data_IF_203252787280
#
_entry.id   IF_203252787280
#
_cell.length_a   1.000
_cell.length_b   1.000
_cell.length_c   1.000
_cell.angle_alpha   90.00
_cell.angle_beta   90.00
_cell.angle_gamma   90.00
#
_symmetry.space_group_name_H-M   'P 1'
#
loop_
_entity.id
_entity.type
_entity.pdbx_description
1 polymer ?
#
# COMPACT_ATOMS: atom_id res chain seq x y z
N UNK A 1 -9.03 10.85 -14.01
CA UNK A 1 -8.57 11.54 -13.42
C UNK A 1 -7.33 11.10 -13.02
N UNK A 2 -6.60 10.36 -12.28
CA UNK A 2 -5.54 10.46 -12.02
C UNK A 2 -4.39 10.21 -12.62
N UNK A 3 -4.40 9.28 -13.73
CA UNK A 3 -3.61 9.43 -15.10
C UNK A 3 -3.42 10.77 -15.60
N UNK A 4 -4.51 11.41 -16.00
CA UNK A 4 -4.65 13.07 -16.42
C UNK A 4 -3.40 13.61 -15.23
N UNK A 5 -3.26 14.09 -14.18
CA UNK A 5 -2.97 14.32 -13.27
C UNK A 5 -1.00 14.03 -13.42
N UNK A 6 -1.02 12.82 -13.42
CA UNK A 6 0.20 12.12 -13.18
C UNK A 6 1.19 12.14 -14.36
N UNK A 7 0.34 12.18 -15.59
CA UNK A 7 0.73 12.51 -17.14
C UNK A 7 1.90 13.83 -17.57
N UNK A 8 1.45 14.69 -16.67
CA UNK A 8 2.15 16.25 -16.68
C UNK A 8 3.84 15.96 -16.03
N UNK A 9 3.98 14.45 -15.42
CA UNK A 9 5.19 14.79 -14.88
C UNK A 9 5.88 13.48 -15.51
N UNK A 10 7.23 13.18 -15.37
CA UNK A 10 7.91 12.09 -15.35
C UNK A 10 8.04 10.92 -13.82
N UNK A 11 7.69 10.05 -13.64
CA UNK A 11 8.29 9.43 -12.48
C UNK A 11 9.17 8.49 -12.76
N UNK A 12 10.25 8.28 -11.47
CA UNK A 12 11.19 7.11 -11.44
C UNK A 12 10.68 5.77 -11.89
N UNK A 13 9.50 5.18 -11.19
CA UNK A 13 8.77 3.94 -11.54
C UNK A 13 7.59 4.51 -12.79
N UNK A 14 7.49 3.05 -13.11
CA UNK A 14 6.63 2.88 -13.83
C UNK A 14 5.30 2.88 -13.76
N UNK A 15 3.96 3.43 -14.13
CA UNK A 15 2.75 3.41 -13.61
C UNK A 15 1.91 3.03 -14.73
N UNK A 16 1.36 1.48 -14.48
CA UNK A 16 0.29 1.38 -15.61
C UNK A 16 -1.10 1.32 -14.86
N UNK A 17 -2.30 1.92 -15.44
CA UNK A 17 -3.33 2.50 -15.41
C UNK A 17 -3.69 1.20 -16.53
N UNK A 18 -4.66 0.64 -15.60
CA UNK A 18 -5.60 -0.76 -16.29
C UNK A 18 -6.80 -0.54 -15.97
N UNK A 19 -7.79 -0.67 -16.78
CA UNK A 19 -9.49 -0.84 -17.19
C UNK A 19 -9.11 -2.67 -17.50
N UNK A 20 -9.77 -3.42 -16.46
CA UNK A 20 -9.82 -4.87 -16.53
C UNK A 20 -11.42 -4.98 -17.62
N UNK A 21 -10.72 -6.38 -18.36
CA UNK A 21 -12.68 -6.71 -18.87
C UNK A 21 -12.65 -8.54 -18.09
N UNK A 22 -14.04 -7.96 -18.38
CA UNK A 22 -14.58 -9.69 -18.06
C UNK A 22 -14.47 -9.80 -16.24
N UNK A 23 -14.43 -8.71 -15.43
CA UNK A 23 -14.02 -8.60 -13.57
C UNK A 23 -15.75 -9.84 -13.30
N UNK A 24 -16.96 -9.30 -13.72
CA UNK A 24 -18.18 -9.34 -13.43
C UNK A 24 -18.54 -11.19 -13.95
N UNK A 25 -17.59 -11.60 -14.60
CA UNK A 25 -17.51 -12.96 -15.62
C UNK A 25 -16.29 -13.59 -14.71
N UNK A 26 -15.60 -13.23 -13.58
CA UNK A 26 -14.96 -14.37 -12.82
C UNK A 26 -13.16 -13.94 -12.98
N UNK A 27 -13.12 -12.43 -12.58
CA UNK A 27 -11.63 -11.39 -13.10
C UNK A 27 -10.98 -11.88 -14.21
N UNK A 28 -10.85 -12.34 -15.26
CA UNK A 28 -10.67 -12.90 -16.69
C UNK A 28 -9.41 -11.88 -17.02
N UNK A 29 -10.16 -11.06 -17.16
CA UNK A 29 -8.70 -9.96 -17.57
C UNK A 29 -8.01 -9.76 -16.48
N UNK A 30 -8.45 -9.08 -15.35
CA UNK A 30 -6.80 -9.09 -14.83
C UNK A 30 -6.28 -10.47 -14.35
N UNK A 31 -7.00 -11.60 -14.38
CA UNK A 31 -5.92 -13.43 -14.16
C UNK A 31 -4.83 -12.99 -15.46
N UNK A 32 -5.77 -12.66 -16.57
CA UNK A 32 -4.22 -12.74 -17.84
C UNK A 32 -3.76 -11.36 -17.79
N UNK A 33 -4.21 -10.68 -17.43
CA UNK A 33 -2.96 -9.54 -16.97
C UNK A 33 -1.71 -9.94 -16.33
N UNK A 34 -2.01 -10.10 -15.12
CA UNK A 34 -0.59 -10.50 -13.95
C UNK A 34 0.32 -11.59 -14.70
N UNK A 35 -0.55 -12.88 -15.07
CA UNK A 35 -0.03 -13.92 -15.43
C UNK A 35 1.06 -13.85 -16.96
N UNK A 36 0.58 -12.74 -17.67
CA UNK A 36 1.22 -12.64 -18.83
C UNK A 36 2.41 -11.50 -18.24
N UNK A 37 1.80 -10.48 -17.50
CA UNK A 37 3.06 -9.41 -17.23
C UNK A 37 4.27 -10.43 -16.23
N UNK A 38 3.91 -11.21 -15.18
CA UNK A 38 4.88 -12.06 -15.03
C UNK A 38 5.78 -12.85 -15.91
N UNK A 39 4.87 -13.66 -16.66
CA UNK A 39 5.37 -14.65 -17.99
C UNK A 39 6.54 -14.06 -18.10
N UNK A 40 6.54 -12.48 -18.80
CA UNK A 40 7.28 -12.02 -19.39
C UNK A 40 8.38 -11.26 -18.45
N UNK A 41 8.55 -11.46 -17.60
CA UNK A 41 9.20 -11.01 -16.44
C UNK A 41 9.00 -9.21 -16.01
N UNK A 42 8.11 -8.96 -15.99
CA UNK A 42 7.71 -7.85 -15.54
C UNK A 42 7.64 -7.58 -13.83
N UNK A 43 8.39 -7.49 -12.97
CA UNK A 43 7.79 -6.70 -11.97
C UNK A 43 7.01 -6.12 -11.45
N UNK A 44 6.17 -6.80 -10.30
CA UNK A 44 4.83 -5.95 -9.80
C UNK A 44 4.85 -5.24 -8.57
N UNK A 45 4.99 -3.89 -8.45
CA UNK A 45 5.39 -3.87 -6.80
C UNK A 45 4.31 -4.05 -5.95
N UNK A 46 3.38 -3.51 -6.30
CA UNK A 46 1.70 -3.25 -6.01
C UNK A 46 0.85 -3.14 -7.33
N UNK A 47 -0.35 -4.02 -6.47
CA UNK A 47 -2.22 -3.40 -7.43
C UNK A 47 -2.84 -2.77 -6.71
N UNK A 48 -3.22 -1.74 -6.84
CA UNK A 48 -4.49 -0.70 -6.44
C UNK A 48 -6.02 -1.29 -6.87
N UNK A 49 -6.83 -2.32 -6.48
CA UNK A 49 -7.55 -2.15 -7.52
C UNK A 49 -9.04 -0.58 -6.90
N UNK A 50 -9.32 -0.29 -7.86
CA UNK A 50 -10.68 0.67 -7.60
C UNK A 50 -11.77 -0.38 -7.64
N UNK A 51 -12.52 -0.48 -7.08
CA UNK A 51 -13.90 -1.37 -6.94
C UNK A 51 -14.96 -0.69 -6.25
N UNK A 52 -16.02 0.05 -7.15
CA UNK A 52 -17.06 1.21 -6.18
C UNK A 52 -16.69 2.02 -5.69
N UNK A 53 -15.85 2.93 -5.97
CA UNK A 53 -15.71 4.66 -5.80
C UNK A 53 -15.90 5.54 -5.67
N UNK A 54 -17.37 5.62 -6.29
CA UNK A 54 -18.11 6.32 -6.44
C UNK A 54 -18.85 7.29 -5.26
N UNK A 55 -19.13 6.06 -4.05
CA UNK A 55 -19.84 6.86 -3.36
C UNK A 55 -21.14 6.75 -3.05
N UNK A 56 -21.55 7.49 -2.35
CA UNK A 56 -23.54 8.07 -2.40
C UNK A 56 -24.11 8.84 -1.35
N UNK A 57 -25.08 9.82 -1.23
CA UNK A 57 -25.63 10.32 -0.18
C UNK A 57 -25.91 9.91 0.96
N UNK A 58 -25.07 10.07 1.78
CA UNK A 58 -25.45 9.91 2.96
C UNK A 58 -24.70 8.29 3.85
N UNK A 59 -24.08 8.16 3.14
CA UNK A 59 -22.71 7.17 3.78
C UNK A 59 -21.40 7.82 4.61
N UNK A 60 -21.00 6.98 4.99
CA UNK A 60 -19.43 7.91 5.73
C UNK A 60 -18.86 8.11 4.72
N UNK A 61 -18.06 9.59 5.47
CA UNK A 61 -16.77 10.04 4.17
C UNK A 61 -15.62 9.01 4.69
N UNK A 62 -15.75 7.72 4.69
CA UNK A 62 -14.40 7.16 4.93
C UNK A 62 -14.25 5.94 3.55
N UNK A 63 -13.13 5.30 3.39
CA UNK A 63 -13.37 4.12 2.84
C UNK A 63 -12.74 2.67 3.09
N UNK A 64 -12.89 1.66 2.24
CA UNK A 64 -13.15 0.48 3.57
C UNK A 64 -11.50 -0.05 2.36
N UNK A 65 -10.63 -0.28 2.88
CA UNK A 65 -9.22 -0.94 2.19
C UNK A 65 -9.21 -2.68 2.76
N UNK A 66 -9.60 -3.73 2.27
CA UNK A 66 -9.33 -5.07 1.85
C UNK A 66 -7.81 -5.42 1.26
N UNK A 67 -6.95 -5.98 2.65
CA UNK A 67 -5.59 -6.18 2.41
C UNK A 67 -5.61 -7.95 3.04
N UNK A 68 -5.67 -9.17 2.66
CA UNK A 68 -5.48 -10.07 2.98
C UNK A 68 -4.20 -10.67 4.07
N UNK A 69 -4.80 -11.12 4.99
CA UNK A 69 -3.53 -11.77 5.52
C UNK A 69 -2.55 -12.84 5.40
N UNK A 70 -1.55 -13.15 5.61
CA UNK A 70 -1.70 -13.21 7.52
C UNK A 70 -0.76 -11.53 7.57
N UNK A 71 -0.37 -11.40 8.84
CA UNK A 71 -0.17 -9.71 9.28
C UNK A 71 1.23 -9.39 8.60
N UNK A 72 2.37 -10.19 8.30
CA UNK A 72 3.16 -9.93 7.12
C UNK A 72 3.14 -10.03 5.50
N UNK A 73 2.12 -10.14 5.68
CA UNK A 73 2.02 -10.36 3.78
C UNK A 73 2.32 -8.98 3.23
N UNK A 74 2.42 -9.07 2.08
CA UNK A 74 3.03 -7.87 1.15
C UNK A 74 2.07 -7.24 0.89
N UNK A 75 0.72 -7.76 0.48
CA UNK A 75 -0.95 -6.87 0.77
C UNK A 75 -1.06 -6.17 1.23
N UNK A 76 -0.97 -6.89 2.91
CA UNK A 76 -0.85 -6.40 4.27
C UNK A 76 -0.08 -5.29 4.70
N UNK A 77 0.99 -4.92 3.67
CA UNK A 77 2.08 -4.22 4.47
C UNK A 77 1.70 -2.76 3.17
N UNK A 78 1.09 -3.45 1.98
CA UNK A 78 0.42 -2.40 0.73
C UNK A 78 -0.16 -1.51 1.50
N UNK A 79 -1.18 -2.13 1.96
CA UNK A 79 -2.39 -1.89 3.10
C UNK A 79 -2.00 -0.85 4.31
N UNK A 80 -1.20 -0.98 4.78
CA UNK A 80 -0.54 -0.25 5.95
C UNK A 80 0.17 0.92 5.52
N UNK A 81 0.91 0.96 3.94
CA UNK A 81 1.27 2.39 3.49
C UNK A 81 0.57 3.08 2.91
N UNK A 82 -0.72 2.50 1.99
CA UNK A 82 -1.76 3.46 1.74
C UNK A 82 -2.35 4.25 2.98
N UNK A 83 -2.17 3.35 3.88
CA UNK A 83 -3.20 3.95 5.28
C UNK A 83 -1.87 4.74 5.92
N UNK A 84 -0.68 5.01 5.89
CA UNK A 84 0.04 6.02 6.16
C UNK A 84 0.24 6.79 5.16
N UNK A 85 -0.12 7.20 3.96
CA UNK A 85 -0.40 8.13 2.93
C UNK A 85 -1.33 8.86 3.16
N UNK A 86 -2.52 8.09 3.74
CA UNK A 86 -3.84 8.77 3.79
C UNK A 86 -3.65 9.64 5.29
N UNK A 87 -3.12 9.39 6.22
CA UNK A 87 -2.82 10.12 7.56
C UNK A 87 -2.30 11.05 7.17
N UNK A 88 -1.27 11.22 6.33
CA UNK A 88 -0.75 12.42 5.88
C UNK A 88 -1.44 13.37 5.05
N UNK A 89 -1.66 12.86 3.62
CA UNK A 89 -2.29 13.73 2.65
C UNK A 89 -4.16 13.81 2.64
N UNK A 90 -4.59 13.13 3.61
CA UNK A 90 -6.30 13.14 3.41
C UNK A 90 -6.57 12.35 5.07
N UNK A 91 -6.33 13.16 5.33
CA UNK A 91 -6.73 12.80 7.33
C UNK A 91 -8.40 12.93 7.52
N UNK A 92 -9.13 13.61 6.63
CA UNK A 92 -10.59 13.86 7.10
C UNK A 92 -11.04 12.78 5.95
N UNK A 93 -10.68 11.72 5.37
CA UNK A 93 -11.01 10.83 4.43
C UNK A 93 -10.38 9.35 4.95
N UNK A 94 -10.97 8.86 6.08
CA UNK A 94 -9.95 7.64 6.53
C UNK A 94 -10.36 6.71 5.79
N UNK A 95 -8.93 5.86 5.84
CA UNK A 95 -8.89 4.34 5.70
C UNK A 95 -9.24 3.59 6.29
N UNK A 96 -9.82 2.88 6.18
CA UNK A 96 -10.37 1.55 7.70
C UNK A 96 -10.22 0.62 6.88
N UNK A 97 -9.18 0.11 7.78
CA UNK A 97 -8.63 -1.78 7.18
C UNK A 97 -9.37 -2.31 7.17
N UNK A 98 -9.59 -3.30 6.32
CA UNK A 98 -10.21 -4.64 6.72
C UNK A 98 -9.14 -5.83 6.15
N UNK A 99 -8.91 -6.92 7.36
CA UNK A 99 -8.42 -7.87 7.55
C UNK A 99 -8.97 -9.00 7.08
N UNK A 100 -9.34 -9.02 5.24
CA UNK A 100 -9.82 -10.19 4.72
C UNK A 100 -9.09 -9.72 3.17
N UNK A 101 -9.36 -10.71 1.83
CA UNK A 101 -9.13 -10.98 0.63
C UNK A 101 -10.31 -9.85 0.13
N UNK A 102 -11.97 -10.02 0.85
CA UNK A 102 -12.84 -9.31 0.40
C UNK A 102 -14.14 -10.12 1.39
N UNK A 103 -15.28 -9.97 1.31
CA UNK A 103 -16.50 -10.12 1.62
C UNK A 103 -16.72 -11.49 0.79
N UNK A 104 -17.23 -12.88 1.41
CA UNK A 104 -17.30 -13.68 0.60
C UNK A 104 -18.70 -13.45 -0.18
N UNK A 105 -18.41 -14.23 -1.34
CA UNK A 105 -19.04 -13.64 -2.83
C UNK A 105 -19.47 -12.94 -3.12
N UNK A 106 -18.20 -11.75 -2.86
CA UNK A 106 -17.64 -10.36 -3.49
C UNK A 106 -16.48 -10.68 -3.51
N UNK A 107 -16.16 -10.37 -5.04
CA UNK A 107 -14.92 -10.36 -5.22
C UNK A 107 -14.43 -8.96 -6.12
N UNK A 108 -13.16 -8.56 -6.62
CA UNK A 108 -12.53 -7.97 -7.62
C UNK A 108 -11.46 -8.18 -8.32
N UNK A 109 -10.83 -7.45 -8.85
CA UNK A 109 -9.49 -8.07 -9.59
C UNK A 109 -8.41 -8.31 -8.84
N UNK A 110 -8.26 -7.42 -7.81
CA UNK A 110 -6.87 -7.12 -7.24
C UNK A 110 -6.95 -8.73 -6.33
N UNK A 111 -7.83 -9.88 -6.02
CA UNK A 111 -7.79 -11.01 -5.68
C UNK A 111 -6.49 -12.04 -6.86
N UNK A 112 -6.21 -11.84 -8.05
CA UNK A 112 -5.72 -12.87 -9.06
C UNK A 112 -4.30 -12.05 -8.70
N UNK A 113 -4.05 -10.59 -8.61
CA UNK A 113 -2.44 -10.33 -8.09
C UNK A 113 -2.51 -10.88 -6.64
N UNK A 114 -2.90 -11.27 -5.83
CA UNK A 114 -2.78 -11.63 -4.63
C UNK A 114 -2.36 -12.98 -5.29
N UNK A 115 -3.35 -13.82 -5.38
CA UNK A 115 -3.00 -15.32 -6.25
C UNK A 115 -1.33 -15.63 -6.76
N UNK A 116 -1.53 -14.56 -7.67
CA UNK A 116 -0.12 -14.83 -8.69
C UNK A 116 1.47 -14.25 -7.19
N UNK A 117 0.89 -13.82 -6.19
CA UNK A 117 1.96 -13.70 -5.56
C UNK A 117 2.80 -11.84 -5.40
N UNK A 118 1.68 -11.20 -6.16
CA UNK A 118 1.90 -10.01 -6.15
C UNK A 118 0.82 -9.07 -5.19
N UNK A 119 1.65 -8.17 -4.65
CA UNK A 119 0.79 -7.00 -3.31
C UNK A 119 -0.31 -6.45 -4.01
N UNK A 120 -2.05 -6.98 -3.44
CA UNK A 120 -2.90 -6.54 -4.20
C UNK A 120 -3.60 -5.83 -2.80
N UNK A 121 -4.27 -5.13 -3.19
CA UNK A 121 -5.08 -4.21 -2.12
C UNK A 121 -6.66 -4.13 -3.36
N UNK A 122 -7.63 -3.70 -2.33
CA UNK A 122 -9.21 -3.34 -2.86
C UNK A 122 -9.31 -2.14 -2.07
N UNK A 123 -9.92 -1.12 -2.65
CA UNK A 123 -10.21 0.27 -2.07
C UNK A 123 -11.83 0.14 -2.97
N UNK A 124 -12.75 0.36 -1.54
CA UNK A 124 -13.98 0.35 -2.29
C UNK A 124 -15.17 1.04 -0.79
N UNK A 125 -15.96 1.48 -1.53
CA UNK A 125 -16.79 2.75 -0.38
C UNK A 125 -17.14 2.08 0.78
N UNK A 126 -17.03 3.07 1.46
CA UNK A 126 -17.58 2.84 3.24
C UNK A 126 -18.85 1.97 3.74
N UNK A 127 -19.84 2.01 2.18
CA UNK A 127 -21.24 1.24 2.63
C UNK A 127 -21.65 1.53 1.20
N UNK A 128 -21.49 0.00 0.88
CA UNK A 128 -22.79 -0.80 0.17
C UNK A 128 -24.31 -0.62 0.00
N UNK A 129 -24.82 -0.37 -1.37
CA UNK A 129 -25.90 -0.94 -1.48
C UNK A 129 -26.28 -2.07 -2.54
N UNK A 130 -26.34 -3.11 -2.21
CA UNK A 130 -26.55 -4.23 -2.65
C UNK A 130 -27.96 -4.37 -3.92
N UNK A 131 -29.04 -3.46 -3.50
CA UNK A 131 -29.86 -3.13 -4.33
C UNK A 131 -29.88 -2.59 -5.38
N UNK A 132 -28.89 -1.24 -5.98
CA UNK A 132 -28.49 -0.83 -6.66
C UNK A 132 -27.73 -0.98 -7.40
N UNK A 133 -26.32 -1.82 -6.84
CA UNK A 133 -25.48 -2.72 -7.54
C UNK A 133 -26.03 -4.22 -8.76
N UNK A 134 -25.29 -3.71 -9.72
CA UNK A 134 -25.74 -5.07 -11.51
C UNK A 134 -27.45 -4.57 -11.68
N UNK A 135 -28.15 -3.42 -10.91
CA UNK A 135 -29.44 -3.19 -11.53
C UNK A 135 -29.32 -2.04 -12.44
N UNK A 136 -30.21 -1.68 -12.79
CA UNK A 136 -30.45 -0.59 -13.96
C UNK A 136 -30.60 1.05 -12.79
N UNK A 137 -30.65 0.81 -11.41
CA UNK A 137 -31.07 2.31 -11.00
C UNK A 137 -29.42 2.46 -10.85
N UNK A 138 -28.19 1.64 -10.74
CA UNK A 138 -27.06 1.81 -10.79
C UNK A 138 -26.60 2.75 -11.75
N UNK A 139 -26.48 4.60 -11.70
CA UNK A 139 -26.58 5.34 -12.38
C UNK A 139 -26.15 6.58 -11.58
N UNK A 140 -25.11 6.95 -12.63
CA UNK A 140 -24.41 8.36 -12.32
C UNK A 140 -24.89 9.34 -11.46
N UNK A 141 -26.22 9.56 -11.62
CA UNK A 141 -26.72 10.47 -10.45
C UNK A 141 -26.63 10.04 -8.62
N UNK A 142 -26.43 9.05 -8.44
CA UNK A 142 -26.10 8.52 -7.24
C UNK A 142 -25.00 8.83 -6.83
N UNK A 143 -23.71 8.71 -7.88
CA UNK A 143 -22.22 9.44 -7.12
C UNK A 143 -22.38 10.48 -6.28
N UNK A 144 -21.40 10.29 -5.40
CA UNK A 144 -21.02 11.47 -4.57
C UNK A 144 -19.59 11.85 -4.96
N UNK A 145 -19.68 12.59 -5.72
CA UNK A 145 -18.60 13.25 -6.63
C UNK A 145 -17.30 14.05 -5.78
N UNK A 146 -17.73 14.59 -4.50
CA UNK A 146 -16.87 14.75 -3.20
C UNK A 146 -16.33 13.58 -3.14
N UNK A 147 -16.76 12.72 -2.90
CA UNK A 147 -16.56 10.97 -2.31
C UNK A 147 -15.19 10.73 -3.36
N UNK A 148 -15.97 10.66 -4.65
CA UNK A 148 -15.28 10.10 -5.55
C UNK A 148 -13.57 10.67 -5.53
N UNK A 149 -14.17 12.52 -5.62
CA UNK A 149 -12.65 13.42 -5.71
C UNK A 149 -11.86 12.88 -4.82
N UNK A 150 -12.30 12.56 -3.26
CA UNK A 150 -11.09 12.18 -2.49
C UNK A 150 -10.81 10.87 -2.37
N UNK A 151 -11.46 10.00 -2.96
CA UNK A 151 -10.72 8.25 -3.41
C UNK A 151 -9.99 8.85 -4.44
N UNK A 152 -10.10 9.79 -5.79
CA UNK A 152 -8.96 9.78 -6.51
C UNK A 152 -7.89 10.78 -6.10
N UNK A 153 -7.89 11.66 -5.08
CA UNK A 153 -7.09 12.41 -3.97
C UNK A 153 -6.14 11.01 -3.53
N UNK A 154 -6.47 10.53 -2.97
CA UNK A 154 -5.58 9.06 -2.10
C UNK A 154 -4.92 8.53 -2.77
N UNK A 155 -5.71 7.92 -4.09
CA UNK A 155 -4.89 7.28 -5.45
C UNK A 155 -3.57 8.06 -5.73
N UNK A 156 -3.98 9.78 -5.77
CA UNK A 156 -3.28 10.22 -6.49
C UNK A 156 -1.94 10.39 -5.28
N UNK A 157 -2.00 10.45 -4.51
CA UNK A 157 -0.93 10.55 -2.99
C UNK A 157 -0.25 9.61 -3.09
N UNK A 158 -1.12 8.20 -3.23
CA UNK A 158 -0.18 6.89 -3.07
C UNK A 158 1.02 6.74 -4.39
N UNK A 159 0.45 6.55 -5.40
CA UNK A 159 0.91 6.39 -6.67
C UNK A 159 2.27 7.72 -6.62
N UNK A 160 1.69 8.87 -6.77
CA UNK A 160 2.77 9.39 -6.73
C UNK A 160 3.90 9.47 -5.79
N UNK A 161 3.88 9.16 -4.80
CA UNK A 161 4.80 8.99 -3.52
C UNK A 161 5.30 7.40 -4.19
N UNK A 162 4.66 6.04 -4.36
CA UNK A 162 5.74 5.16 -4.33
C UNK A 162 6.54 5.19 -5.97
N UNK A 163 5.60 6.03 -7.14
CA UNK A 163 6.61 6.03 -7.84
C UNK A 163 7.52 7.16 -8.60
N UNK A 164 7.45 7.94 -7.49
CA UNK A 164 8.82 9.12 -7.18
C UNK A 164 9.59 8.44 -6.71
N UNK A 165 9.73 7.75 -5.74
CA UNK A 165 10.79 7.36 -4.51
C UNK A 165 11.50 6.26 -5.36
N UNK A 166 13.16 6.14 -4.83
CA UNK A 166 13.50 5.19 -5.50
C UNK A 166 12.90 3.95 -5.20
N UNK A 167 14.01 2.28 -5.89
CA UNK A 167 13.02 1.14 -5.99
C UNK A 167 12.41 0.90 -4.77
N UNK A 168 11.76 -0.31 -4.45
CA UNK A 168 11.55 -0.43 -3.07
C UNK A 168 12.79 -1.54 -2.85
N UNK A 169 13.40 -1.45 -1.40
CA UNK A 169 14.36 -1.72 -1.84
C UNK A 169 14.88 -3.81 -0.57
N UNK A 170 15.60 -3.89 -0.66
CA UNK A 170 15.69 -5.65 -0.17
C UNK A 170 15.42 -5.01 1.14
N UNK A 171 14.99 -6.47 1.56
CA UNK A 171 14.93 -6.61 2.84
C UNK A 171 16.18 -6.19 3.65
N UNK A 172 16.01 -5.84 5.07
CA UNK A 172 17.47 -5.50 5.66
C UNK A 172 17.89 -6.84 6.29
N UNK A 173 19.17 -6.66 6.68
CA UNK A 173 19.77 -7.84 7.08
C UNK A 173 19.88 -7.27 9.32
N UNK A 174 18.76 -7.88 9.92
CA UNK A 174 18.65 -7.34 11.47
C UNK A 174 19.24 -8.10 12.06
N UNK A 175 20.14 -7.77 13.20
CA UNK A 175 21.07 -8.56 14.26
C UNK A 175 20.29 -7.97 16.05
N UNK A 176 20.63 -8.62 16.68
CA UNK A 176 20.50 -8.32 17.93
C UNK A 176 21.75 -7.21 18.10
N UNK A 177 21.51 -5.92 18.93
CA UNK A 177 22.89 -5.56 19.38
C UNK A 177 23.41 -5.98 21.06
N UNK A 178 24.14 -5.18 21.53
CA UNK A 178 24.36 -5.82 22.75
C UNK A 178 23.96 -5.83 24.10
N UNK A 179 23.05 -4.72 24.06
CA UNK A 179 22.10 -4.47 25.30
C UNK A 179 20.51 -5.11 24.59
N UNK A 180 19.54 -5.59 25.60
CA UNK A 180 18.43 -6.20 25.33
C UNK A 180 17.45 -5.21 24.99
N UNK A 181 16.58 -5.41 23.60
CA UNK A 181 15.90 -4.05 22.70
C UNK A 181 16.89 -3.50 22.27
N UNK A 182 17.78 -3.69 21.49
CA UNK A 182 18.81 -3.47 20.93
C UNK A 182 19.04 -3.82 19.55
N UNK A 183 18.72 -3.03 18.41
CA UNK A 183 19.19 -3.89 16.99
C UNK A 183 20.30 -3.42 16.14
N UNK A 184 20.92 -3.62 15.31
CA UNK A 184 21.21 -3.26 13.99
C UNK A 184 20.91 -3.79 13.33
N UNK A 185 20.55 -2.34 11.96
CA UNK A 185 19.93 -3.25 10.60
C UNK A 185 20.76 -2.33 9.80
N UNK A 186 21.20 -3.38 8.46
CA UNK A 186 21.76 -3.49 7.74
C UNK A 186 21.51 -3.28 6.06
N UNK A 187 21.56 -2.73 5.15
CA UNK A 187 21.18 -2.45 4.19
C UNK A 187 21.83 -2.17 2.94
N UNK A 188 21.71 -2.62 1.64
CA UNK A 188 22.33 -1.73 0.33
C UNK A 188 21.90 -0.51 0.61
N UNK A 189 22.61 0.41 0.19
CA UNK A 189 21.76 2.30 0.01
C UNK A 189 22.01 2.50 -1.69
N UNK A 190 20.89 2.61 -1.86
CA UNK A 190 20.59 3.10 -3.28
C UNK A 190 20.82 4.72 -4.04
N UNK A 191 21.85 4.53 -4.74
CA UNK A 191 22.40 5.99 -5.08
C UNK A 191 21.06 7.06 -5.52
N UNK A 192 20.24 6.47 -5.77
CA UNK A 192 19.20 7.96 -6.29
C UNK A 192 18.04 8.14 -4.86
N UNK A 193 18.90 7.26 -3.51
CA UNK A 193 17.89 7.69 -2.05
C UNK A 193 18.27 9.07 -1.49
N UNK A 194 17.62 9.62 -1.19
CA UNK A 194 18.13 11.13 -0.58
C UNK A 194 17.71 10.40 1.50
N UNK A 195 17.43 9.03 1.83
CA UNK A 195 17.16 8.89 2.93
C UNK A 195 16.36 7.69 2.89
N UNK A 196 16.15 7.29 4.36
CA UNK A 196 15.37 6.10 4.43
C UNK A 196 14.15 6.06 5.39
N UNK A 197 12.97 5.87 5.54
CA UNK A 197 12.29 5.29 6.60
C UNK A 197 12.23 3.91 7.21
N UNK A 198 13.18 3.91 8.29
CA UNK A 198 13.03 2.59 8.64
C UNK A 198 12.43 2.09 9.92
N UNK A 199 11.22 1.45 9.91
CA UNK A 199 9.93 0.97 10.56
C UNK A 199 10.22 -0.23 11.62
N UNK A 200 10.03 0.13 12.66
CA UNK A 200 10.36 -1.61 13.46
C UNK A 200 8.35 -1.85 14.05
N UNK A 201 7.96 -1.94 13.31
CA UNK A 201 6.23 -2.37 13.77
C UNK A 201 5.79 -3.29 14.50
N UNK A 202 5.42 -3.14 15.85
CA UNK A 202 4.77 -4.28 16.37
C UNK A 202 3.98 -5.35 15.98
N UNK A 203 4.37 -6.89 15.91
CA UNK A 203 3.82 -7.46 15.07
C UNK A 203 2.63 -7.38 15.79
N UNK A 204 1.25 -7.91 14.48
CA UNK A 204 0.31 -7.69 15.12
C UNK A 204 -0.93 -6.54 15.10
N UNK A 205 -0.32 -5.40 14.71
CA UNK A 205 -0.70 -3.81 14.14
C UNK A 205 -1.29 -3.91 12.39
N UNK A 206 -2.59 -3.51 12.82
CA UNK A 206 -3.32 -2.83 11.27
C UNK A 206 -2.33 -2.12 10.79
N UNK A 207 -1.76 -1.54 11.39
CA UNK A 207 -1.17 -0.02 10.86
C UNK A 207 0.32 0.58 11.35
N UNK A 208 1.04 1.62 10.68
CA UNK A 208 2.28 2.06 11.25
C UNK A 208 1.98 3.30 12.25
N UNK A 209 2.65 3.17 13.23
CA UNK A 209 2.50 4.27 14.06
C UNK A 209 3.71 5.03 14.04
N UNK A 210 3.72 6.23 13.61
CA UNK A 210 4.97 7.05 13.81
C UNK A 210 5.91 7.22 14.63
N UNK A 211 5.43 6.71 15.90
CA UNK A 211 6.75 6.66 16.66
C UNK A 211 8.00 5.55 16.58
N UNK A 212 7.40 4.85 15.63
CA UNK A 212 7.86 3.19 15.16
C UNK A 212 9.35 3.50 14.21
N UNK A 213 9.11 4.82 13.48
CA UNK A 213 9.42 5.24 12.16
C UNK A 213 11.01 5.76 13.46
N UNK A 214 12.34 5.71 12.18
CA UNK A 214 13.42 6.08 12.39
C UNK A 214 14.10 6.73 10.78
N UNK A 215 14.09 8.17 10.73
CA UNK A 215 14.24 8.74 9.57
C UNK A 215 15.56 8.66 10.03
N UNK A 216 16.38 8.17 8.31
CA UNK A 216 18.07 8.92 8.68
C UNK A 216 17.83 9.12 7.06
N UNK A 217 19.13 10.67 7.09
CA UNK A 217 19.51 10.58 5.75
C UNK A 217 20.50 9.83 4.93
N UNK A 218 20.70 9.82 3.64
CA UNK A 218 21.77 9.00 2.83
C UNK A 218 23.00 9.12 3.37
N UNK A 219 23.35 10.27 4.35
CA UNK A 219 24.58 10.43 4.72
C UNK A 219 24.76 9.48 5.64
N UNK A 220 23.91 8.71 6.27
CA UNK A 220 23.87 7.68 7.58
C UNK A 220 23.12 6.73 7.21
N UNK A 221 23.16 6.24 6.05
CA UNK A 221 22.45 5.35 5.31
C UNK A 221 23.04 4.04 5.38
N UNK A 222 22.40 2.91 5.48
CA UNK A 222 23.13 1.36 5.03
C UNK A 222 23.25 0.85 6.35
N UNK A 223 23.28 1.39 7.66
CA UNK A 223 24.03 0.68 8.97
C UNK A 223 23.48 1.49 10.24
N UNK A 224 22.18 1.38 10.26
CA UNK A 224 21.57 1.59 11.87
C UNK A 224 21.65 0.76 13.00
N UNK A 225 21.92 2.14 14.28
CA UNK A 225 22.00 1.28 15.36
C UNK A 225 20.44 1.69 16.05
N UNK A 226 19.43 0.84 16.68
CA UNK A 226 18.54 1.08 17.20
C UNK A 226 18.08 0.91 18.41
N UNK A 227 18.90 1.69 19.74
CA UNK A 227 18.72 1.87 20.96
C UNK A 227 17.11 1.32 22.01
N UNK A 228 16.69 0.44 23.12
CA UNK A 228 16.08 0.84 23.78
C UNK A 228 14.14 0.57 23.37
N UNK A 229 13.78 -0.47 22.51
CA UNK A 229 13.45 -0.92 22.20
C UNK A 229 12.60 -1.80 23.42
N UNK A 230 11.49 -2.19 23.34
CA UNK A 230 10.39 -3.09 24.32
C UNK A 230 11.19 -4.60 23.97
N UNK A 231 12.30 -4.73 24.54
CA UNK A 231 12.46 -6.34 24.58
C UNK A 231 11.48 -7.30 24.56
N UNK A 232 10.23 -7.33 25.19
CA UNK A 232 9.43 -8.15 24.63
C UNK A 232 8.47 -8.18 23.52
N UNK A 233 8.34 -7.36 23.18
CA UNK A 233 7.44 -6.96 22.14
C UNK A 233 8.46 -7.72 20.47
N UNK A 234 7.82 -8.84 19.99
CA UNK A 234 8.86 -9.03 18.11
C UNK A 234 8.06 -7.86 17.34
N UNK A 235 8.86 -7.73 16.70
CA UNK A 235 8.92 -6.71 15.79
C UNK A 235 8.94 -7.22 14.54
N UNK A 236 8.31 -6.31 13.25
CA UNK A 236 8.23 -6.58 11.77
C UNK A 236 8.98 -5.39 11.48
N UNK A 237 10.05 -5.23 10.83
CA UNK A 237 11.79 -4.36 10.58
C UNK A 237 10.93 -4.55 9.18
N UNK A 238 10.83 -3.03 8.57
CA UNK A 238 11.30 -3.08 7.06
C UNK A 238 11.37 -1.61 7.07
N UNK A 239 11.56 -1.00 5.73
CA UNK A 239 12.63 0.08 5.09
C UNK A 239 11.91 0.81 3.81
N UNK A 240 11.92 2.03 4.08
CA UNK A 240 11.56 2.83 2.64
C UNK A 240 12.27 3.76 2.27
N UNK A 241 13.15 3.99 0.94
CA UNK A 241 13.58 5.00 0.42
C UNK A 241 12.47 6.12 0.08
N UNK A 242 13.86 7.17 0.27
CA UNK A 242 13.17 8.48 0.66
C UNK A 242 13.38 9.11 -0.63
N UNK A 243 12.67 10.12 -1.82
CA UNK A 243 13.42 10.93 -2.68
C UNK A 243 13.94 12.36 -1.93
N UNK A 244 14.35 13.36 -2.68
CA UNK A 244 14.39 14.60 -2.32
C UNK A 244 13.33 15.11 -2.08
N UNK A 245 12.14 14.93 -2.14
CA UNK A 245 10.96 15.42 -1.91
C UNK A 245 10.16 15.38 -0.68
N UNK A 246 10.94 13.90 -0.11
CA UNK A 246 10.52 13.38 1.51
C UNK A 246 9.39 12.38 0.80
N UNK A 247 9.13 12.16 -0.21
CA UNK A 247 8.29 11.06 -1.06
C UNK A 247 8.93 9.64 -0.30
N UNK A 248 7.96 8.38 0.10
CA UNK A 248 8.45 7.44 0.63
C UNK A 248 7.74 6.69 -0.41
N UNK A 249 8.45 5.41 -0.77
CA UNK A 249 8.98 4.37 -1.56
C UNK A 249 8.08 3.31 -1.17
N UNK A 250 7.76 2.15 -1.77
CA UNK A 250 6.99 1.03 -1.48
C UNK A 250 8.10 0.23 -0.42
N UNK A 251 8.01 0.02 0.84
CA UNK A 251 8.66 -0.89 2.11
C UNK A 251 9.30 -1.86 1.41
N UNK A 252 10.43 -2.03 1.60
CA UNK A 252 11.27 -3.72 1.71
C UNK A 252 10.39 -4.82 2.11
N UNK A 253 10.37 -6.11 1.94
CA UNK A 253 9.58 -7.16 2.91
C UNK A 253 10.23 -7.20 4.13
N UNK A 254 9.12 -7.57 5.17
CA UNK A 254 9.58 -7.53 6.10
C UNK A 254 10.47 -8.27 7.20
N UNK A 255 11.40 -8.36 8.09
CA UNK A 255 11.96 -8.76 8.79
C UNK A 255 11.56 -9.30 9.90
N UNK A 256 11.37 -10.60 10.94
CA UNK A 256 11.10 -10.88 12.13
C UNK A 256 12.31 -10.86 12.98
N UNK A 257 11.90 -10.08 14.17
CA UNK A 257 13.20 -10.10 15.49
C UNK A 257 12.29 -9.42 16.52
N UNK A 258 12.94 -10.13 17.69
CA UNK A 258 12.31 -10.10 18.49
C UNK A 258 13.04 -11.19 19.93
N UNK A 259 12.38 -11.63 21.00
CA UNK A 259 12.70 -12.25 22.21
C UNK A 259 12.80 -13.98 21.18
#
# INVERSE_FOLDING_TARGET
EVARVMSAREWSQTVIFVATTAEEQGTYGARNFVQTALANGVRIDAAINNDMVGGRAGIPQSLRLYSPGPDTSISRQLGRYIHLIDSVYLPEFPVVMMDALDRDGRWGDHREFVRAGVAGVRLIESAEDLSIQNSTADTWTLVDFDYLRKMAQLNLASLANMAAAPGQPDAPAVSPGDAPGSYRVVWDVDANAAGYAVVFRPLNTMTYDEAMFHYVGVENAGNLFIPDLNPSVTYAVSLAALDTGGRIGVFSPEVLTGP
#
